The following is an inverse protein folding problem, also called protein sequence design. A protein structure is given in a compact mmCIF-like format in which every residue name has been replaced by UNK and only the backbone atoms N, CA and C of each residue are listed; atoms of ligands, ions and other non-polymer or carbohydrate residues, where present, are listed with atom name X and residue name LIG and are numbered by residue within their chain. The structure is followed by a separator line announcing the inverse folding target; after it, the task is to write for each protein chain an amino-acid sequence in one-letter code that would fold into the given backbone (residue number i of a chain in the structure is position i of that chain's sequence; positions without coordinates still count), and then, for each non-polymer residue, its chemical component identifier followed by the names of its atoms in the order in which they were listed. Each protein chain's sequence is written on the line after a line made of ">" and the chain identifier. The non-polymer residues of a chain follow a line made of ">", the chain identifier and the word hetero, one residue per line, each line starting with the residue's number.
data_IF_509186452111
#
_entry.id   IF_509186452111
#
_cell.length_a   1.000
_cell.length_b   1.000
_cell.length_c   1.000
_cell.angle_alpha   90.00
_cell.angle_beta   90.00
_cell.angle_gamma   90.00
#
_symmetry.space_group_name_H-M   'P 1'
#
loop_
_entity.id
_entity.type
_entity.pdbx_description
1 polymer ?
#
# COMPACT_ATOMS: atom_id res chain seq x y z
N UNK A 1 -0.88 5.64 7.51
CA UNK A 1 -0.53 5.66 8.69
C UNK A 1 -1.90 4.82 9.63
N UNK A 2 -2.88 5.86 10.04
CA UNK A 2 -4.01 5.36 10.81
C UNK A 2 -4.45 3.89 9.99
N UNK A 3 -5.61 4.15 8.76
CA UNK A 3 -5.66 3.39 7.85
C UNK A 3 -5.18 2.02 7.91
N UNK A 4 -3.58 2.08 7.88
CA UNK A 4 -3.44 0.70 7.54
C UNK A 4 -3.03 0.49 9.55
N UNK A 5 -2.53 1.16 10.46
CA UNK A 5 -2.93 0.45 11.71
C UNK A 5 -4.35 -0.06 12.41
N UNK A 6 -5.25 0.51 11.64
CA UNK A 6 -6.54 0.00 12.11
C UNK A 6 -6.95 -1.03 11.02
N UNK A 7 -6.64 -0.94 10.24
CA UNK A 7 -6.20 -2.54 9.58
C UNK A 7 -5.22 -3.77 9.85
N UNK A 8 -4.60 -3.09 11.24
CA UNK A 8 -3.81 -4.33 11.88
C UNK A 8 -2.33 -4.62 11.32
N UNK A 9 -2.31 -3.64 10.31
CA UNK A 9 -0.44 -3.05 9.85
C UNK A 9 -0.08 -2.59 10.05
N UNK A 10 1.47 -2.50 10.29
CA UNK A 10 3.28 -1.39 10.53
C UNK A 10 3.16 -0.64 9.42
N UNK A 11 2.87 0.59 9.23
CA UNK A 11 3.18 1.47 8.13
C UNK A 11 4.89 1.56 8.12
N UNK A 12 5.39 1.23 7.40
CA UNK A 12 7.17 0.91 6.96
C UNK A 12 7.30 2.20 6.63
N UNK A 13 7.06 3.48 6.49
CA UNK A 13 6.88 4.57 6.21
C UNK A 13 7.46 5.59 7.67
N UNK A 14 8.69 5.76 8.02
CA UNK A 14 9.53 6.10 9.12
C UNK A 14 9.04 8.12 8.73
N UNK A 15 8.82 8.02 7.65
CA UNK A 15 8.95 10.03 7.35
C UNK A 15 7.11 10.69 7.80
N UNK A 16 7.42 12.01 8.57
CA UNK A 16 5.94 12.62 8.32
C UNK A 16 5.75 13.12 7.05
N UNK A 17 4.43 13.00 6.83
CA UNK A 17 4.00 13.57 5.57
C UNK A 17 4.13 12.67 4.39
N UNK A 18 3.81 13.15 3.17
CA UNK A 18 3.79 12.42 1.58
C UNK A 18 5.38 12.39 1.38
N UNK A 19 6.25 11.74 1.61
CA UNK A 19 7.88 12.17 0.56
C UNK A 19 8.01 10.70 -0.50
N UNK A 20 8.67 10.99 -1.89
CA UNK A 20 9.12 10.27 -2.42
C UNK A 20 10.29 9.28 -2.20
N UNK A 21 10.28 8.32 -1.99
CA UNK A 21 11.13 6.66 -1.93
C UNK A 21 12.69 6.87 -3.23
N UNK A 22 13.60 6.89 -2.66
CA UNK A 22 14.37 6.57 -3.58
C UNK A 22 14.24 5.01 -3.83
N UNK A 23 15.41 4.78 -4.58
CA UNK A 23 15.22 3.03 -5.20
C UNK A 23 15.74 2.39 -3.84
N UNK A 24 16.65 2.85 -3.37
CA UNK A 24 17.86 2.48 -2.11
C UNK A 24 16.73 2.07 -0.98
N UNK A 25 15.99 3.34 -1.00
CA UNK A 25 15.40 3.13 0.52
C UNK A 25 14.25 2.60 0.30
N UNK A 26 13.72 2.23 -0.65
CA UNK A 26 12.30 1.91 -1.32
C UNK A 26 13.11 0.04 -0.49
N UNK A 27 14.44 -0.48 -1.77
CA UNK A 27 14.65 -1.47 -1.25
C UNK A 27 14.85 -1.86 0.45
N UNK A 28 15.40 -1.11 1.14
CA UNK A 28 15.91 -1.00 2.36
C UNK A 28 15.04 -1.20 3.42
N UNK A 29 13.53 -0.32 3.06
CA UNK A 29 12.24 -0.74 3.94
C UNK A 29 11.48 -2.11 3.71
N UNK A 30 11.70 -2.15 2.53
CA UNK A 30 11.70 -4.19 1.92
C UNK A 30 10.42 -4.29 2.40
N UNK A 31 8.85 -3.56 2.05
CA UNK A 31 7.49 -4.04 2.71
C UNK A 31 7.13 -5.15 2.12
N UNK A 32 6.39 -6.23 3.10
CA UNK A 32 6.04 -7.39 2.86
C UNK A 32 4.64 -6.98 1.98
N UNK A 33 3.82 -6.14 2.05
CA UNK A 33 2.61 -5.78 1.40
C UNK A 33 2.88 -4.22 0.80
N UNK A 34 2.50 -4.09 -0.35
CA UNK A 34 2.36 -2.58 -1.41
C UNK A 34 1.08 -2.51 -0.96
N UNK A 35 0.40 -1.59 -0.79
CA UNK A 35 -0.74 -0.74 -1.16
C UNK A 35 -1.13 0.35 -1.86
N UNK A 36 -1.74 0.43 -2.77
CA UNK A 36 -1.31 1.55 -4.16
C UNK A 36 -3.29 1.69 -4.17
N UNK A 37 -3.32 3.03 -4.67
CA UNK A 37 -4.30 3.74 -5.16
C UNK A 37 -4.81 2.64 -6.82
N UNK A 38 -6.10 2.67 -6.78
CA UNK A 38 -6.85 1.69 -8.28
C UNK A 38 -6.20 2.49 -9.58
N UNK A 39 -6.58 4.22 -9.26
CA UNK A 39 -5.58 5.09 -10.45
C UNK A 39 -4.50 5.35 -10.80
N UNK A 40 -3.70 5.00 -9.55
CA UNK A 40 -2.04 4.59 -10.08
C UNK A 40 -2.01 3.38 -10.75
N UNK A 41 -2.64 2.17 -11.10
CA UNK A 41 -2.62 0.87 -11.42
C UNK A 41 -3.29 1.42 -12.80
N UNK A 42 -4.72 1.85 -12.71
CA UNK A 42 -5.53 2.12 -13.78
C UNK A 42 -5.26 0.32 -14.72
N UNK A 43 -5.93 -0.33 -13.52
CA UNK A 43 -5.99 -1.81 -14.39
C UNK A 43 -4.94 -2.58 -14.39
N UNK A 44 -3.68 -1.93 -14.46
CA UNK A 44 -2.31 -2.73 -14.63
C UNK A 44 -1.33 -2.99 -14.00
N UNK A 45 -1.31 -3.72 -12.64
CA UNK A 45 -0.20 -3.30 -11.78
C UNK A 45 1.24 -3.28 -12.35
N UNK A 46 0.73 -3.78 -13.41
CA UNK A 46 2.84 -4.04 -13.99
C UNK A 46 3.10 -2.43 -14.54
N UNK A 47 2.20 -1.34 -14.52
CA UNK A 47 2.52 0.10 -14.41
C UNK A 47 3.50 0.68 -13.47
N UNK A 48 3.15 -0.61 -12.06
CA UNK A 48 3.96 0.02 -10.90
C UNK A 48 5.43 -0.32 -11.03
N UNK A 49 5.96 -1.02 -11.78
CA UNK A 49 7.81 -1.49 -12.61
C UNK A 49 8.08 -0.12 -12.46
N UNK A 50 7.97 0.88 -13.26
CA UNK A 50 8.37 2.29 -13.34
C UNK A 50 8.73 2.93 -11.81
N UNK A 51 8.61 2.17 -10.94
CA UNK A 51 9.14 2.78 -9.30
C UNK A 51 10.71 2.26 -9.44
N UNK A 52 11.30 2.36 -9.34
CA UNK A 52 12.71 2.51 -9.14
C UNK A 52 12.70 1.33 -7.63
N UNK A 53 13.61 0.49 -8.14
CA UNK A 53 13.47 -0.56 -6.80
C UNK A 53 12.26 -1.40 -6.35
N UNK A 54 11.25 -1.36 -7.10
CA UNK A 54 9.93 -1.92 -6.02
C UNK A 54 10.07 -3.02 -6.60
N UNK A 55 10.78 -3.43 -7.84
CA UNK A 55 10.73 -5.13 -8.20
C UNK A 55 12.03 -5.98 -7.48
N UNK A 56 12.10 -5.51 -6.65
CA UNK A 56 13.59 -6.34 -5.32
C UNK A 56 12.77 -6.11 -3.92
N UNK A 57 11.70 -5.63 -3.56
CA UNK A 57 10.70 -5.44 -2.28
C UNK A 57 10.45 -7.24 -2.27
N UNK A 58 10.28 -7.72 -0.97
CA UNK A 58 9.70 -8.80 -0.80
C UNK A 58 7.87 -8.60 -1.52
N UNK A 59 6.85 -7.55 -1.14
CA UNK A 59 5.92 -7.34 -2.04
C UNK A 59 5.39 -7.77 -3.29
N UNK A 60 6.74 -6.90 -3.87
CA UNK A 60 6.96 -7.39 -5.87
C UNK A 60 6.99 -8.69 -5.76
N UNK A 61 8.09 -9.63 -5.16
CA UNK A 61 8.51 -10.94 -5.54
C UNK A 61 7.29 -11.43 -5.27
N UNK A 62 6.46 -11.42 -4.06
CA UNK A 62 5.55 -12.98 -3.64
C UNK A 62 3.96 -12.12 -4.38
N UNK A 63 4.05 -11.29 -5.15
CA UNK A 63 2.87 -10.41 -5.85
C UNK A 63 1.79 -9.65 -4.95
N UNK A 64 2.29 -9.34 -3.57
CA UNK A 64 1.41 -9.00 -2.25
C UNK A 64 1.54 -7.58 -2.79
N UNK A 65 0.45 -6.91 -3.67
CA UNK A 65 0.24 -5.92 -3.89
C UNK A 65 -1.57 -5.29 -3.68
N UNK A 66 -1.92 -4.66 -3.13
CA UNK A 66 -2.94 -4.39 -2.96
C UNK A 66 -3.73 -3.59 -3.52
N UNK A 67 -4.90 -3.40 -4.39
CA UNK A 67 -5.41 -1.87 -4.92
C UNK A 67 -6.21 -1.51 -3.91
N UNK A 68 -6.12 0.15 -3.63
CA UNK A 68 -7.50 0.31 -3.13
C UNK A 68 -7.72 1.56 -3.45
N UNK A 69 -9.56 1.68 -3.63
CA UNK A 69 -10.45 3.25 -4.39
C UNK A 69 -9.65 4.07 -3.22
N UNK A 70 -9.12 5.34 -4.15
CA UNK A 70 -8.86 6.70 -3.31
C UNK A 70 -9.89 7.05 -2.63
N UNK A 71 -11.14 7.23 -2.94
CA UNK A 71 -11.79 7.91 -2.75
C UNK A 71 -12.77 7.04 -1.26
N UNK A 72 -11.84 6.28 -0.80
CA UNK A 72 -12.49 5.65 0.48
C UNK A 72 -11.56 5.56 1.88
N UNK A 73 -10.20 6.24 0.75
CA UNK A 73 -9.09 6.55 1.55
C UNK A 73 -8.92 7.66 2.10
N UNK A 74 -9.44 8.97 1.53
CA UNK A 74 -8.78 10.41 1.45
C UNK A 74 -10.46 10.88 2.69
N UNK A 75 -11.15 10.28 2.77
CA UNK A 75 -12.34 10.50 3.58
C UNK A 75 -12.56 9.89 4.28
N UNK A 76 -12.31 10.06 5.91
CA UNK A 76 -11.90 9.69 7.59
C UNK A 76 -13.44 9.99 7.52
N UNK A 77 -14.73 9.24 6.75
CA UNK A 77 -16.27 9.63 6.51
C UNK A 77 -16.83 8.27 7.18
N UNK A 78 -18.04 8.51 7.21
CA UNK A 78 -19.14 6.86 7.89
C UNK A 78 -18.76 5.93 7.09
N UNK A 79 -17.91 5.60 5.72
CA UNK A 79 -17.16 4.16 5.50
C UNK A 79 -15.84 3.74 5.84
N UNK A 80 -15.24 4.45 6.65
CA UNK A 80 -14.09 4.40 7.45
C UNK A 80 -13.87 2.78 7.79
N UNK A 81 -15.06 2.33 8.67
CA UNK A 81 -14.92 0.36 8.94
C UNK A 81 -15.18 0.05 8.09
N UNK A 82 -15.95 -0.14 6.66
CA UNK A 82 -16.17 -0.86 5.87
C UNK A 82 -14.33 -0.89 5.00
N UNK A 83 -13.89 -0.18 4.74
CA UNK A 83 -12.22 0.31 4.49
C UNK A 83 -11.00 -0.51 5.13
N UNK A 84 -11.23 -0.37 6.54
CA UNK A 84 -10.81 -1.25 7.11
C UNK A 84 -10.83 -2.44 6.99
N UNK A 85 -12.12 -2.92 7.13
CA UNK A 85 -12.04 -3.85 7.38
C UNK A 85 -11.93 -5.03 6.21
N UNK A 86 -12.70 -4.17 4.64
CA UNK A 86 -11.78 -4.84 3.92
C UNK A 86 -10.34 -5.05 3.26
N UNK A 87 -9.59 -3.70 3.77
CA UNK A 87 -8.15 -3.47 3.84
C UNK A 87 -7.50 -4.91 4.90
N UNK A 88 -7.89 -4.89 6.31
CA UNK A 88 -7.87 -6.32 6.45
C UNK A 88 -7.88 -7.62 6.36
N UNK A 89 -8.90 -8.06 5.73
CA UNK A 89 -9.03 -9.27 5.04
C UNK A 89 -8.39 -9.48 3.74
N UNK A 90 -7.94 -8.12 3.17
CA UNK A 90 -6.68 -8.51 2.06
C UNK A 90 -5.53 -8.31 2.64
N UNK A 91 -5.49 -8.08 3.78
CA UNK A 91 -3.87 -8.27 4.23
C UNK A 91 -4.09 -9.38 5.05
N UNK A 92 -4.78 -10.24 6.09
CA UNK A 92 -4.60 -11.57 6.05
C UNK A 92 -5.31 -12.45 5.64
N UNK A 93 -5.41 -12.38 4.37
CA UNK A 93 -6.46 -13.63 3.47
C UNK A 93 -6.52 -15.29 3.82
N UNK A 94 -7.54 -15.79 5.02
CA UNK A 94 -7.52 -17.06 4.97
C UNK A 94 -7.06 -18.24 3.78
#
# INVERSE_FOLDING_TARGET
>A
DAILSLAGAENVATHQQYKSYSAESLIAANPEVIVVTSQMVDGDINRLRSIAGITHTAAWKNQRIITVDQNLILGMGPRIADVVESLHQQLWPQ
#
